data_IF_798245553469
#
_entry.id   IF_798245553469
#
_cell.length_a   1.000
_cell.length_b   1.000
_cell.length_c   1.000
_cell.angle_alpha   90.00
_cell.angle_beta   90.00
_cell.angle_gamma   90.00
#
_symmetry.space_group_name_H-M   'P 1'
#
loop_
_entity.id
_entity.type
_entity.pdbx_description
1 polymer ?
#
# COMPACT_ATOMS: atom_id res chain seq x y z
N UNK A 1 13.75 4.59 -0.70
CA UNK A 1 15.06 5.41 -0.95
C UNK A 1 14.31 6.04 -1.91
N UNK A 2 15.17 7.09 -1.85
CA UNK A 2 14.86 8.28 -2.67
C UNK A 2 16.11 7.83 -3.73
N UNK A 3 15.87 8.61 -5.07
CA UNK A 3 17.79 8.68 -5.98
C UNK A 3 19.01 8.75 -5.56
N UNK A 4 18.55 10.26 -4.58
CA UNK A 4 19.66 11.38 -3.45
C UNK A 4 20.30 10.06 -2.46
N UNK A 5 19.44 8.48 -1.95
CA UNK A 5 20.39 7.95 -1.20
C UNK A 5 19.45 7.90 0.21
N UNK A 6 18.77 9.23 0.35
CA UNK A 6 17.98 9.14 1.73
C UNK A 6 17.37 7.71 2.28
N UNK A 7 16.51 7.55 3.46
CA UNK A 7 15.63 6.34 3.62
C UNK A 7 15.39 6.84 4.59
N UNK A 8 14.05 6.36 5.18
CA UNK A 8 13.10 6.37 6.37
C UNK A 8 12.44 5.50 6.48
N UNK A 9 12.26 5.17 7.71
CA UNK A 9 11.03 4.34 7.90
C UNK A 9 9.44 4.56 7.76
N UNK A 10 8.56 4.03 7.46
CA UNK A 10 6.76 4.58 7.16
C UNK A 10 6.26 3.36 7.40
N UNK A 11 5.13 3.61 8.39
CA UNK A 11 4.13 2.87 8.48
C UNK A 11 3.06 2.52 6.81
N UNK A 12 2.81 3.51 6.51
CA UNK A 12 2.41 3.43 4.89
C UNK A 12 3.26 4.58 4.36
N UNK A 13 3.13 4.34 3.06
CA UNK A 13 3.91 5.41 1.97
C UNK A 13 3.18 5.28 0.32
N UNK A 14 3.20 5.83 -0.22
CA UNK A 14 3.29 6.08 -1.56
C UNK A 14 4.22 6.81 -2.24
N UNK A 15 4.50 6.82 -3.29
CA UNK A 15 5.81 7.52 -4.33
C UNK A 15 5.36 7.50 -5.42
N UNK A 16 5.90 8.65 -6.28
CA UNK A 16 5.41 8.90 -7.73
C UNK A 16 4.27 9.69 -7.85
N UNK A 17 3.39 9.78 -9.00
CA UNK A 17 2.11 10.39 -9.63
C UNK A 17 1.32 10.17 -8.63
N UNK A 18 0.69 11.85 -8.47
CA UNK A 18 -0.45 12.30 -7.53
C UNK A 18 -0.08 11.30 -5.83
N UNK A 19 1.27 10.94 -5.49
CA UNK A 19 1.02 10.54 -4.15
C UNK A 19 0.57 11.44 -2.96
N UNK A 20 0.86 12.51 -3.11
CA UNK A 20 0.33 14.02 -2.10
C UNK A 20 -0.98 13.38 -1.87
N UNK A 21 -1.94 13.37 -2.44
CA UNK A 21 -3.39 12.79 -2.48
C UNK A 21 -3.48 11.53 -1.95
N UNK A 22 -2.42 10.73 -2.80
CA UNK A 22 -2.38 9.10 -1.52
C UNK A 22 -1.80 9.00 -0.19
N UNK A 23 -0.73 9.98 -0.12
CA UNK A 23 -0.06 10.13 1.14
C UNK A 23 -1.54 10.90 2.48
N UNK A 24 -2.42 11.90 1.65
CA UNK A 24 -3.38 12.51 2.44
C UNK A 24 -4.53 11.15 3.16
N UNK A 25 -4.84 10.59 1.82
CA UNK A 25 -6.11 9.65 2.32
C UNK A 25 -5.29 8.40 3.18
N UNK A 26 -3.95 8.29 2.85
CA UNK A 26 -3.39 7.27 3.78
C UNK A 26 -3.44 7.66 5.44
N UNK A 27 -3.21 8.84 5.45
CA UNK A 27 -3.25 9.82 6.90
C UNK A 27 -4.90 9.88 7.77
N UNK A 28 -5.36 9.56 7.05
CA UNK A 28 -7.01 9.78 7.26
C UNK A 28 -7.53 8.18 7.88
N UNK A 29 -7.06 7.57 6.69
CA UNK A 29 -7.27 6.32 6.73
C UNK A 29 -6.68 4.71 7.26
N UNK A 30 -5.43 4.90 7.31
CA UNK A 30 -4.53 3.74 7.54
C UNK A 30 -4.44 4.02 9.41
N UNK A 31 -4.77 2.95 10.06
CA UNK A 31 -5.26 2.77 11.89
C UNK A 31 -3.55 2.46 12.07
N UNK A 32 -3.06 2.54 12.92
CA UNK A 32 -1.48 2.10 13.27
C UNK A 32 -2.03 0.77 14.54
N UNK A 33 -2.12 -0.36 14.47
CA UNK A 33 -1.86 -1.81 15.39
C UNK A 33 -3.56 -2.06 14.70
N UNK A 34 -4.56 -1.55 14.09
CA UNK A 34 -5.56 -1.75 13.75
C UNK A 34 -6.19 -1.85 12.42
N UNK A 35 -5.34 -1.79 11.18
CA UNK A 35 -5.37 -1.79 10.13
C UNK A 35 -5.09 -3.31 9.61
N UNK A 36 -6.11 -3.86 9.23
CA UNK A 36 -5.54 -5.61 9.09
C UNK A 36 -5.29 -6.25 7.40
N UNK A 37 -4.42 -6.91 7.47
CA UNK A 37 -4.33 -7.26 5.88
C UNK A 37 -5.39 -7.05 5.05
N UNK A 38 -6.51 -7.49 4.96
CA UNK A 38 -7.64 -7.22 4.01
C UNK A 38 -7.97 -5.56 4.28
N UNK A 39 -7.81 -5.06 5.17
CA UNK A 39 -8.16 -4.09 5.52
C UNK A 39 -7.34 -2.82 4.33
N UNK A 40 -5.92 -3.29 4.75
CA UNK A 40 -5.02 -2.81 4.06
C UNK A 40 -5.02 -2.77 2.35
N UNK A 41 -5.66 -3.90 1.79
CA UNK A 41 -5.43 -3.84 0.80
C UNK A 41 -6.66 -3.10 -0.23
N UNK A 42 -7.80 -2.93 0.67
CA UNK A 42 -8.84 -2.33 0.62
C UNK A 42 -8.40 -1.11 0.31
N UNK A 43 -7.45 -0.38 1.50
CA UNK A 43 -7.15 0.81 1.28
C UNK A 43 -6.14 1.13 -0.18
N UNK A 44 -5.09 0.01 -0.10
CA UNK A 44 -4.41 0.25 -1.39
C UNK A 44 -5.13 0.31 -2.68
N UNK A 45 -6.04 -0.21 -2.83
CA UNK A 45 -7.30 -0.57 -3.95
C UNK A 45 -7.61 1.20 -4.25
N UNK A 46 -8.53 1.47 -2.80
CA UNK A 46 -9.18 2.79 -2.57
C UNK A 46 -8.58 3.84 -3.24
N UNK A 47 -6.70 3.97 -2.67
CA UNK A 47 -5.82 4.77 -3.44
C UNK A 47 -5.46 5.00 -4.47
N UNK A 48 -5.46 3.87 -5.26
CA UNK A 48 -5.12 3.62 -6.65
C UNK A 48 -6.25 3.86 -7.21
N UNK A 49 -7.80 3.69 -7.33
CA UNK A 49 -8.97 4.43 -7.54
C UNK A 49 -9.14 5.95 -7.83
N UNK A 50 -8.14 6.63 -6.84
CA UNK A 50 -8.12 8.07 -6.34
C UNK A 50 -6.71 8.69 -6.92
N UNK A 51 -5.80 7.82 -7.68
CA UNK A 51 -4.39 8.43 -8.28
C UNK A 51 -4.03 7.91 -9.04
N UNK A 52 -4.32 7.29 -9.59
CA UNK A 52 -4.32 6.17 -10.95
C UNK A 52 -4.91 7.31 -12.23
N UNK A 53 -4.61 7.94 -12.98
CA UNK A 53 -5.19 8.65 -14.29
C UNK A 53 -5.44 7.88 -15.01
N UNK A 54 -6.71 6.83 -14.73
CA UNK A 54 -7.44 5.98 -15.42
C UNK A 54 -8.95 6.02 -14.88
N UNK A 55 -9.96 6.38 -16.38
CA UNK A 55 -10.92 5.97 -15.90
C UNK A 55 -12.02 4.82 -15.71
N UNK A 56 -11.23 3.80 -15.46
CA UNK A 56 -11.33 2.63 -14.88
C UNK A 56 -10.62 1.85 -14.49
N UNK A 57 -10.31 1.28 -12.66
CA UNK A 57 -9.25 0.65 -12.35
C UNK A 57 -9.33 -0.94 -12.84
N UNK A 58 -8.60 -1.68 -13.32
CA UNK A 58 -8.97 -2.74 -13.84
C UNK A 58 -7.66 -3.93 -13.21
N UNK A 59 -7.87 -5.06 -13.03
CA UNK A 59 -6.79 -6.24 -12.23
C UNK A 59 -5.34 -5.99 -13.10
N UNK A 60 -5.32 -5.33 -14.42
CA UNK A 60 -4.31 -5.49 -15.54
C UNK A 60 -3.57 -4.23 -15.13
N UNK A 61 -3.89 -3.45 -14.04
CA UNK A 61 -3.28 -1.72 -14.34
C UNK A 61 -2.39 -1.95 -12.92
N UNK A 62 -2.93 -3.18 -11.70
CA UNK A 62 -1.83 -3.20 -10.76
C UNK A 62 -1.31 -4.71 -10.29
N UNK A 63 -0.26 -4.44 -9.84
CA UNK A 63 0.41 -5.26 -9.27
C UNK A 63 0.65 -5.50 -7.72
N UNK A 64 -0.04 -6.26 -7.23
CA UNK A 64 0.04 -6.08 -5.56
C UNK A 64 1.02 -7.39 -4.71
N UNK A 65 1.95 -7.16 -4.11
CA UNK A 65 2.74 -8.23 -2.83
C UNK A 65 2.17 -8.50 -2.17
N UNK A 66 2.07 -9.29 -1.62
CA UNK A 66 1.90 -9.12 0.18
C UNK A 66 3.12 -10.29 0.63
N UNK A 67 3.49 -10.07 1.93
CA UNK A 67 4.50 -10.48 2.78
C UNK A 67 3.91 -10.64 3.88
N UNK A 68 3.67 -11.75 4.03
CA UNK A 68 3.19 -12.30 5.56
C UNK A 68 3.84 -13.30 6.41
N UNK A 69 4.08 -13.08 7.71
CA UNK A 69 4.64 -14.20 8.41
C UNK A 69 3.33 -14.52 8.98
N UNK A 70 3.59 -15.72 9.79
CA UNK A 70 2.67 -16.57 10.40
C UNK A 70 3.40 -16.84 11.54
N UNK A 71 2.99 -16.48 13.62
CA UNK A 71 3.93 -17.19 14.40
C UNK A 71 3.24 -18.19 14.84
N UNK A 72 2.29 -18.32 14.27
CA UNK A 72 1.18 -19.46 14.88
C UNK A 72 2.21 -20.68 14.01
N UNK A 73 2.37 -20.60 12.62
CA UNK A 73 3.06 -21.81 11.90
C UNK A 73 4.62 -21.42 11.99
N UNK A 74 5.18 -20.47 12.23
CA UNK A 74 6.37 -20.23 11.81
C UNK A 74 6.59 -20.06 10.24
N UNK A 75 5.85 -19.36 9.56
CA UNK A 75 5.85 -19.38 8.26
C UNK A 75 5.95 -18.31 7.36
N UNK A 76 6.86 -18.05 6.43
CA UNK A 76 6.48 -16.66 5.66
C UNK A 76 6.04 -16.74 4.30
N UNK A 77 5.19 -16.02 4.14
CA UNK A 77 4.33 -16.24 3.02
C UNK A 77 4.55 -14.96 2.15
N UNK A 78 5.00 -15.30 0.67
CA UNK A 78 4.98 -14.22 -0.57
C UNK A 78 3.90 -14.66 -1.13
N UNK A 79 2.68 -13.98 -1.22
CA UNK A 79 1.94 -13.81 -2.56
C UNK A 79 1.99 -12.36 -3.44
N UNK A 80 2.07 -13.02 -4.78
CA UNK A 80 1.57 -12.18 -6.02
C UNK A 80 0.26 -12.12 -6.16
#
# INVERSE_FOLDING_TARGET
SDPSGNFGGWKATCVGHNSQTAISILKQEYKIGETKLNDALRLAIRVFSKTLDTTKLTPEKIEIAVLQHDDKTNQTTIRM
#
